data_IF_612972827221
#
_entry.id   IF_612972827221
#
_cell.length_a   1.000
_cell.length_b   1.000
_cell.length_c   1.000
_cell.angle_alpha   90.00
_cell.angle_beta   90.00
_cell.angle_gamma   90.00
#
_symmetry.space_group_name_H-M   'P 1'
#
loop_
_entity.id
_entity.type
_entity.pdbx_description
1 polymer ?
#
# COMPACT_ATOMS: atom_id res chain seq x y z
N UNK A 1 -8.07 6.58 21.59
CA UNK A 1 -6.69 7.16 21.14
C UNK A 1 -6.98 8.81 21.43
N UNK A 2 -5.53 9.97 21.79
CA UNK A 2 -5.52 10.96 21.97
C UNK A 2 -5.14 11.29 20.25
N UNK A 3 -4.89 12.70 20.11
CA UNK A 3 -4.49 13.17 18.59
C UNK A 3 -2.98 13.36 18.09
N UNK A 4 -2.45 12.82 19.35
CA UNK A 4 -0.68 13.02 18.99
C UNK A 4 -0.47 11.51 18.49
N UNK A 5 -0.96 10.63 19.48
CA UNK A 5 -1.08 8.71 19.43
C UNK A 5 -1.22 9.22 17.54
N UNK A 6 -2.74 9.17 17.60
CA UNK A 6 -3.37 9.25 16.02
C UNK A 6 -2.07 9.57 15.44
N UNK A 7 -1.96 10.89 15.17
CA UNK A 7 -0.63 11.71 13.81
C UNK A 7 0.35 10.49 13.95
N UNK A 8 0.99 9.93 15.14
CA UNK A 8 1.84 9.48 15.18
C UNK A 8 1.65 7.61 13.98
N UNK A 9 0.72 7.51 14.41
CA UNK A 9 -0.02 5.68 13.82
C UNK A 9 -0.23 6.06 12.31
N UNK A 10 -1.19 7.51 12.22
CA UNK A 10 -1.21 7.87 10.75
C UNK A 10 -0.15 7.89 9.79
N UNK A 11 1.39 8.73 10.60
CA UNK A 11 2.03 8.96 9.58
C UNK A 11 2.42 7.49 9.49
N UNK A 12 2.59 6.44 10.41
CA UNK A 12 3.59 5.31 10.50
C UNK A 12 2.84 4.03 8.82
N UNK A 13 1.05 4.48 9.06
CA UNK A 13 0.61 3.66 7.99
C UNK A 13 0.84 4.27 6.83
N UNK A 14 1.02 5.30 6.86
CA UNK A 14 1.63 6.33 5.05
C UNK A 14 2.70 5.77 4.58
N UNK A 15 4.19 5.58 5.77
CA UNK A 15 5.28 5.09 5.77
C UNK A 15 5.00 3.47 4.62
N UNK A 16 4.17 3.23 5.94
CA UNK A 16 3.93 1.66 5.70
C UNK A 16 3.28 1.32 3.78
N UNK A 17 2.51 1.89 3.31
CA UNK A 17 2.08 2.32 2.42
C UNK A 17 2.78 2.90 1.49
N UNK A 18 3.87 3.65 1.24
CA UNK A 18 5.08 4.11 0.79
C UNK A 18 6.07 2.97 0.47
N UNK A 19 6.50 2.12 1.24
CA UNK A 19 7.38 1.36 1.73
C UNK A 19 6.40 0.07 0.22
N UNK A 20 5.85 -0.63 0.89
CA UNK A 20 4.52 -0.94 -0.23
C UNK A 20 4.43 -0.73 -1.63
N UNK A 21 4.14 0.41 -2.05
CA UNK A 21 4.62 1.36 -3.34
C UNK A 21 5.63 0.83 -4.00
N UNK A 22 6.65 1.12 -3.23
CA UNK A 22 8.20 0.60 -3.62
C UNK A 22 8.47 -0.45 -3.65
N UNK A 23 8.49 -1.36 -2.85
CA UNK A 23 8.59 -2.69 -2.98
C UNK A 23 7.92 -3.36 -4.41
N UNK A 24 6.17 -2.88 -4.39
CA UNK A 24 5.58 -3.43 -5.92
C UNK A 24 6.67 -3.58 -7.16
N UNK A 25 6.94 -1.93 -7.66
CA UNK A 25 8.01 -1.15 -8.56
C UNK A 25 9.35 -2.27 -8.80
N UNK A 26 9.86 -2.77 -7.41
CA UNK A 26 11.26 -3.37 -7.79
C UNK A 26 10.60 -4.74 -7.82
N UNK A 27 9.52 -4.73 -7.23
CA UNK A 27 8.95 -6.72 -8.28
C UNK A 27 9.00 -6.56 -9.38
N UNK A 28 7.80 -5.82 -10.63
CA UNK A 28 7.70 -5.65 -11.61
C UNK A 28 9.37 -5.26 -11.79
N UNK A 29 9.95 -5.01 -11.70
CA UNK A 29 11.34 -4.07 -12.48
C UNK A 29 12.32 -5.54 -13.09
N UNK A 30 12.33 -6.28 -11.68
CA UNK A 30 12.67 -7.46 -11.32
C UNK A 30 12.36 -8.44 -12.42
N UNK A 31 10.91 -8.80 -12.29
CA UNK A 31 10.34 -9.71 -13.29
C UNK A 31 10.35 -9.07 -14.92
N UNK A 32 10.41 -7.83 -15.25
CA UNK A 32 10.52 -7.55 -16.88
C UNK A 32 11.70 -7.97 -17.18
N UNK A 33 12.10 -8.32 -18.02
CA UNK A 33 13.27 -8.60 -18.96
C UNK A 33 14.08 -7.40 -19.14
N UNK A 34 15.00 -7.17 -19.51
CA UNK A 34 16.39 -5.79 -19.83
C UNK A 34 16.49 -5.60 -18.18
N UNK A 35 17.28 -4.11 -18.92
CA UNK A 35 17.87 -3.18 -17.59
C UNK A 35 16.91 -2.82 -16.22
N UNK A 36 17.36 -3.49 -15.03
CA UNK A 36 16.05 -3.12 -13.89
C UNK A 36 16.07 -1.88 -13.43
N UNK A 37 16.75 -0.78 -13.84
CA UNK A 37 16.69 0.65 -13.02
C UNK A 37 15.73 1.65 -14.63
N UNK A 38 15.88 0.95 -15.75
CA UNK A 38 14.83 1.40 -16.68
C UNK A 38 13.18 0.85 -16.71
N UNK A 39 13.25 -0.06 -16.10
CA UNK A 39 11.69 -1.21 -15.89
C UNK A 39 11.52 -0.15 -14.58
N UNK A 40 12.39 -0.03 -13.43
CA UNK A 40 11.99 0.52 -12.41
C UNK A 40 11.62 1.87 -12.41
N UNK A 41 12.21 2.35 -13.08
CA UNK A 41 11.77 3.83 -13.78
C UNK A 41 10.44 4.45 -14.42
N UNK A 42 10.24 3.68 -15.05
CA UNK A 42 8.66 3.14 -16.22
C UNK A 42 7.54 3.42 -15.25
N UNK A 43 8.14 3.39 -14.25
CA UNK A 43 6.44 3.11 -13.13
C UNK A 43 6.60 4.25 -12.00
N UNK A 44 7.75 5.21 -12.10
CA UNK A 44 8.18 6.68 -11.22
C UNK A 44 7.04 7.44 -10.96
N UNK A 45 6.30 7.63 -12.17
CA UNK A 45 5.20 8.60 -11.89
C UNK A 45 3.85 7.73 -11.35
N UNK A 46 3.81 6.34 -11.55
CA UNK A 46 2.44 5.69 -11.51
C UNK A 46 2.35 5.86 -9.91
N UNK A 47 0.62 5.53 -9.89
CA UNK A 47 0.36 5.77 -8.63
C UNK A 47 -0.01 3.98 -8.11
N UNK A 48 -0.36 3.61 -6.88
CA UNK A 48 -0.35 2.13 -6.61
C UNK A 48 -1.27 1.53 -7.62
N UNK A 49 -2.72 1.90 -7.77
CA UNK A 49 -3.19 0.72 -8.70
C UNK A 49 -2.56 0.63 -10.37
N UNK A 50 -2.06 1.65 -10.98
CA UNK A 50 -1.61 1.57 -12.06
C UNK A 50 -0.36 0.70 -11.41
N UNK A 51 0.45 0.59 -10.76
CA UNK A 51 1.51 -0.27 -10.46
C UNK A 51 1.19 -1.91 -10.07
N UNK A 52 0.39 -1.93 -9.38
CA UNK A 52 -0.79 -3.10 -9.58
C UNK A 52 -0.70 -3.54 -10.46
N UNK A 53 -1.32 -3.20 -11.88
CA UNK A 53 -2.25 -3.63 -12.83
C UNK A 53 -0.90 -4.13 -13.29
N UNK A 54 -0.21 -3.13 -13.74
CA UNK A 54 1.06 -3.71 -14.43
C UNK A 54 2.25 -5.05 -13.74
N UNK A 55 2.04 -4.72 -12.71
CA UNK A 55 2.65 -6.13 -12.06
C UNK A 55 1.99 -6.95 -12.44
N UNK A 56 0.41 -7.31 -12.16
CA UNK A 56 -0.34 -8.46 -12.42
C UNK A 56 -0.67 -8.81 -13.67
N UNK A 57 -0.51 -7.79 -15.25
CA UNK A 57 0.10 -7.95 -16.03
C UNK A 57 1.12 -8.69 -16.82
N UNK A 58 1.86 -8.35 -15.90
CA UNK A 58 3.45 -9.33 -16.35
C UNK A 58 3.84 -10.55 -15.61
N UNK A 59 2.91 -10.60 -14.46
CA UNK A 59 2.92 -12.03 -13.95
C UNK A 59 2.16 -13.06 -14.56
N UNK A 60 0.99 -12.58 -15.37
CA UNK A 60 0.09 -13.31 -15.84
C UNK A 60 0.54 -13.10 -17.43
N UNK A 61 1.93 -12.96 -18.11
CA UNK A 61 2.03 -13.08 -19.35
C UNK A 61 2.71 -13.85 -20.17
N UNK A 62 3.25 -15.24 -19.07
CA UNK A 62 3.60 -16.43 -19.41
C UNK A 62 2.59 -17.62 -18.67
N UNK A 63 1.00 -16.89 -18.56
CA UNK A 63 0.20 -18.52 -17.86
C UNK A 63 0.42 -18.75 -16.65
N UNK A 64 1.51 -18.35 -16.02
CA UNK A 64 2.36 -18.97 -15.24
C UNK A 64 2.51 -17.84 -13.47
N UNK A 65 1.50 -17.20 -13.14
CA UNK A 65 1.68 -16.34 -11.90
C UNK A 65 2.56 -16.81 -11.11
N UNK A 66 3.29 -16.01 -10.16
CA UNK A 66 3.99 -16.34 -8.92
C UNK A 66 2.91 -15.77 -8.08
N UNK A 67 2.17 -14.77 -7.87
CA UNK A 67 1.90 -13.99 -7.11
C UNK A 67 -0.10 -14.75 -7.03
N UNK A 68 -0.78 -15.24 -6.32
CA UNK A 68 -1.95 -15.75 -5.88
C UNK A 68 -2.82 -14.44 -6.07
N UNK A 69 -3.96 -15.05 -7.02
CA UNK A 69 -5.35 -13.82 -6.81
C UNK A 69 -5.59 -13.33 -5.47
N UNK A 70 -5.65 -13.47 -4.73
CA UNK A 70 -5.24 -13.44 -2.90
C UNK A 70 -4.49 -12.46 -2.76
N UNK A 71 -3.25 -12.29 -3.49
CA UNK A 71 -1.97 -11.50 -3.01
C UNK A 71 -2.74 -10.26 -3.98
N UNK A 72 -3.12 -10.20 -5.07
CA UNK A 72 -3.93 -8.87 -5.59
C UNK A 72 -4.55 -7.92 -5.16
N UNK A 73 -5.82 -9.12 -4.81
CA UNK A 73 -7.25 -8.79 -3.92
C UNK A 73 -6.63 -7.91 -2.72
N UNK A 74 -5.43 -8.61 -1.80
CA UNK A 74 -4.60 -7.70 -0.90
C UNK A 74 -4.07 -5.97 -1.21
N UNK A 75 -3.77 -6.24 -2.41
CA UNK A 75 -2.96 -5.11 -2.83
C UNK A 75 -3.78 -4.50 -3.44
N UNK A 76 -4.67 -3.92 -3.83
CA UNK A 76 -6.09 -3.54 -4.37
C UNK A 76 -6.67 -2.86 -2.77
N UNK A 77 -6.70 -3.86 -1.55
CA UNK A 77 -7.44 -3.00 -0.46
C UNK A 77 -6.27 -2.08 0.15
N UNK A 78 -5.53 -2.02 -0.45
CA UNK A 78 -3.97 -1.31 0.44
C UNK A 78 -4.39 -0.10 -0.38
N UNK A 79 -4.64 0.08 -1.75
CA UNK A 79 -4.99 1.40 -2.80
C UNK A 79 -6.28 2.19 -1.64
N UNK A 80 -7.27 1.40 -1.27
CA UNK A 80 -8.64 1.99 -0.99
C UNK A 80 -8.18 2.50 0.76
N UNK A 81 -7.11 1.87 1.21
CA UNK A 81 -7.04 2.09 2.55
C UNK A 81 -5.93 3.75 2.57
N UNK A 82 -4.71 3.38 1.19
CA UNK A 82 -4.10 4.54 1.11
C UNK A 82 -4.84 6.30 0.72
N UNK A 83 -6.35 5.77 -0.25
CA UNK A 83 -6.85 6.77 -0.28
C UNK A 83 -7.91 7.34 0.13
N UNK A 84 -8.40 6.77 1.30
CA UNK A 84 -9.22 6.85 2.84
C UNK A 84 -8.31 7.84 3.53
N UNK A 85 -6.78 7.23 4.00
CA UNK A 85 -5.78 8.20 4.72
C UNK A 85 -5.10 9.02 4.30
N UNK A 86 -5.04 9.21 3.00
CA UNK A 86 -4.27 10.50 2.14
C UNK A 86 -5.23 11.71 2.22
N UNK A 87 -6.88 11.42 1.58
CA UNK A 87 -7.48 12.43 1.03
C UNK A 87 -8.88 12.82 1.67
N UNK A 88 -9.23 11.63 3.19
CA UNK A 88 -10.33 11.35 3.65
C UNK A 88 -10.40 11.79 4.89
N UNK A 89 -9.77 10.87 5.52
CA UNK A 89 -9.49 10.81 7.13
C UNK A 89 -9.73 12.06 8.45
N UNK A 90 -9.17 13.42 7.87
CA UNK A 90 -9.01 14.16 8.71
C UNK A 90 -10.92 14.69 8.44
N UNK A 91 -11.41 14.99 6.76
CA UNK A 91 -12.47 15.70 6.96
C UNK A 91 -13.80 15.30 7.45
N UNK A 92 -13.65 13.71 8.23
CA UNK A 92 -14.92 12.98 8.73
C UNK A 92 -14.62 13.68 10.29
N UNK A 93 -14.18 14.62 10.36
CA UNK A 93 -14.19 14.71 11.82
C UNK A 93 -13.83 16.39 11.79
N UNK A 94 -12.64 16.99 10.76
CA UNK A 94 -12.42 18.08 11.60
C UNK A 94 -13.18 19.06 11.50
N UNK A 95 -14.19 18.88 10.35
CA UNK A 95 -15.29 20.17 10.12
C UNK A 95 -16.65 19.78 10.87
N UNK A 96 -16.83 19.33 11.86
CA UNK A 96 -18.05 18.99 12.63
C UNK A 96 -18.03 20.36 13.70
N UNK A 97 -19.55 21.17 13.46
CA UNK A 97 -19.28 21.51 14.92
C UNK A 97 -19.12 21.67 16.39
N UNK A 98 -19.94 20.70 16.11
CA UNK A 98 -20.41 20.03 17.35
C UNK A 98 -19.40 19.73 18.44
N UNK A 99 -18.45 19.89 19.50
CA UNK A 99 -17.35 19.29 20.21
C UNK A 99 -17.87 17.69 20.24
N UNK A 100 -18.85 17.44 20.91
CA UNK A 100 -19.19 16.10 21.20
C UNK A 100 -19.72 14.73 20.15
N UNK A 101 -19.70 15.58 19.06
CA UNK A 101 -20.05 14.76 17.87
C UNK A 101 -18.56 14.66 17.40
N UNK A 102 -18.25 15.55 16.65
CA UNK A 102 -16.58 15.53 16.36
C UNK A 102 -15.54 14.56 17.18
N UNK A 103 -15.88 14.62 18.66
CA UNK A 103 -14.90 13.63 19.51
C UNK A 103 -15.81 12.02 19.28
N UNK A 104 -16.63 11.81 18.96
CA UNK A 104 -17.65 10.69 18.59
C UNK A 104 -16.87 9.74 17.05
N UNK A 105 -16.62 11.30 16.28
CA UNK A 105 -16.32 10.34 14.98
C UNK A 105 -15.03 10.30 15.26
N UNK A 106 -14.28 11.06 16.10
CA UNK A 106 -12.93 10.70 15.92
C UNK A 106 -12.33 9.74 16.44
N UNK A 107 -13.08 9.26 17.25
CA UNK A 107 -12.80 7.78 17.77
C UNK A 107 -13.07 6.47 17.25
N UNK A 108 -13.99 6.91 16.10
CA UNK A 108 -14.16 5.70 15.66
C UNK A 108 -13.23 5.55 13.85
N UNK A 109 -13.01 6.61 13.90
CA UNK A 109 -11.90 6.73 12.35
C UNK A 109 -10.09 6.41 13.43
N UNK A 110 -10.00 6.78 14.71
CA UNK A 110 -9.00 6.07 15.25
C UNK A 110 -9.08 4.59 15.81
N UNK A 111 -10.03 4.10 15.74
CA UNK A 111 -10.60 2.77 15.62
C UNK A 111 -10.37 2.06 14.47
N UNK A 112 -10.64 2.94 13.32
CA UNK A 112 -10.01 2.30 12.13
C UNK A 112 -8.66 2.04 12.10
N UNK A 113 -7.99 3.15 12.49
CA UNK A 113 -6.93 3.33 11.57
C UNK A 113 -5.66 2.47 12.73
N UNK A 114 -6.05 1.76 13.78
CA UNK A 114 -5.49 0.88 14.26
C UNK A 114 -5.50 -0.46 13.79
N UNK A 115 -6.98 -0.99 13.12
CA UNK A 115 -7.10 -2.35 12.15
C UNK A 115 -6.43 -1.93 11.08
N UNK A 116 -6.30 -0.65 10.01
CA UNK A 116 -5.76 -0.31 9.14
C UNK A 116 -4.03 -0.59 9.34
N UNK A 117 -3.31 -0.20 9.79
CA UNK A 117 -2.12 -0.16 10.37
C UNK A 117 -1.52 -1.37 10.30
N UNK A 118 -2.53 -2.53 11.29
CA UNK A 118 -2.13 -3.89 11.55
C UNK A 118 -1.98 -4.22 10.23
N UNK A 119 -3.23 -4.05 9.29
CA UNK A 119 -3.08 -4.64 7.83
C UNK A 119 -2.08 -4.25 7.37
N UNK A 120 -1.79 -2.60 7.07
CA UNK A 120 -0.61 -2.56 6.00
C UNK A 120 1.16 -3.21 6.63
N UNK A 121 0.62 -3.19 7.73
CA UNK A 121 1.83 -3.51 8.25
C UNK A 121 2.25 -5.34 7.92
N UNK A 122 1.17 -5.97 8.13
CA UNK A 122 1.14 -7.71 7.31
C UNK A 122 1.82 -7.60 6.17
N UNK A 123 1.06 -6.53 4.99
CA UNK A 123 1.31 -6.33 3.51
C UNK A 123 2.76 -5.62 3.57
N UNK A 124 3.35 -4.97 4.00
CA UNK A 124 4.59 -4.26 3.99
C UNK A 124 5.56 -5.57 4.19
N UNK A 125 5.50 -6.56 5.16
CA UNK A 125 6.30 -7.66 5.55
C UNK A 125 6.15 -8.66 3.97
N UNK A 126 5.02 -8.74 3.64
CA UNK A 126 4.73 -9.47 2.71
C UNK A 126 5.24 -8.93 1.58
N UNK A 127 5.33 -7.77 1.19
CA UNK A 127 5.63 -7.31 -0.19
C UNK A 127 7.07 -7.92 -0.14
N UNK A 128 7.80 -7.09 0.91
CA UNK A 128 9.08 -7.45 0.77
C UNK A 128 9.88 -8.45 0.79
N UNK A 129 8.91 -9.78 1.20
CA UNK A 129 9.39 -10.90 1.10
C UNK A 129 9.05 -11.40 -0.33
N UNK A 130 8.08 -10.74 -1.08
CA UNK A 130 7.65 -11.18 -2.35
C UNK A 130 8.84 -10.83 -3.28
N UNK A 131 9.14 -9.34 -2.89
CA UNK A 131 10.67 -8.86 -3.95
C UNK A 131 11.82 -9.64 -3.70
N UNK A 132 11.95 -9.71 -2.38
CA UNK A 132 13.76 -11.13 -2.47
C UNK A 132 13.14 -12.15 -3.26
N UNK A 133 11.91 -12.74 -3.13
CA UNK A 133 11.88 -13.93 -3.59
C UNK A 133 12.21 -13.81 -5.05
N UNK A 134 11.75 -13.13 -5.55
CA UNK A 134 11.96 -12.56 -7.59
C UNK A 134 12.80 -12.24 -7.51
N UNK A 135 13.66 -11.17 -6.90
CA UNK A 135 14.55 -11.14 -7.39
C UNK A 135 15.79 -12.24 -7.45
N UNK A 136 15.54 -12.45 -6.21
CA UNK A 136 16.72 -13.84 -6.15
C UNK A 136 16.34 -15.30 -7.48
N UNK A 137 14.92 -14.86 -8.00
CA UNK A 137 15.02 -15.69 -9.09
C UNK A 137 14.92 -15.46 -10.71
N UNK A 138 15.05 -13.90 -11.07
CA UNK A 138 14.86 -13.20 -12.08
C UNK A 138 15.83 -12.45 -11.89
N UNK A 139 17.08 -12.57 -11.04
CA UNK A 139 18.28 -11.16 -11.25
C UNK A 139 19.31 -11.51 -10.52
N UNK A 140 19.34 -13.21 -9.39
CA UNK A 140 20.66 -13.35 -8.98
C UNK A 140 20.89 -14.55 -9.98
#
# INVERSE_FOLDING_TARGET
MDRDTFKLIHSELIQQVQCIEFNLRRTYAAMHEGNFDDNFNRLEKSNLGKIARELENLDYSDDRPELSDDDYDFIDDIREIRNYWCHQCYLDFVYINNNRERERQFQKIAQRLQRDENRTYELFVKSEKIFFYIWKKYRD
#
